data_IF_526314110239
#
_entry.id   IF_526314110239
#
_cell.length_a   1.000
_cell.length_b   1.000
_cell.length_c   1.000
_cell.angle_alpha   90.00
_cell.angle_beta   90.00
_cell.angle_gamma   90.00
#
_symmetry.space_group_name_H-M   'P 1'
#
loop_
_entity.id
_entity.type
_entity.pdbx_description
1 polymer ?
#
# COMPACT_ATOMS: atom_id res chain seq x y z
N UNK A 1 1.06 -72.16 20.46
CA UNK A 1 1.86 -70.88 19.85
C UNK A 1 0.97 -69.66 19.75
N UNK A 2 -0.04 -69.47 19.44
CA UNK A 2 -0.81 -68.04 19.15
C UNK A 2 -0.67 -67.37 20.73
N UNK A 3 -1.36 -68.01 21.72
CA UNK A 3 -1.03 -67.65 22.74
C UNK A 3 0.36 -66.39 23.63
N UNK A 4 1.16 -66.71 23.01
CA UNK A 4 2.50 -65.77 23.23
C UNK A 4 2.89 -65.03 22.12
N UNK A 5 2.33 -64.74 21.11
CA UNK A 5 2.31 -63.46 20.17
C UNK A 5 1.18 -62.57 20.30
N UNK A 6 0.04 -62.89 20.54
CA UNK A 6 -0.96 -61.65 20.67
C UNK A 6 -0.80 -60.58 21.57
N UNK A 7 0.53 -60.41 22.43
CA UNK A 7 0.79 -59.35 23.58
C UNK A 7 1.77 -58.27 22.51
N UNK A 8 2.85 -59.62 22.04
CA UNK A 8 3.70 -58.25 20.71
C UNK A 8 2.54 -57.67 19.69
N UNK A 9 1.67 -58.50 19.26
CA UNK A 9 0.90 -57.90 18.02
C UNK A 9 0.49 -56.80 18.81
N UNK A 10 -0.14 -57.15 19.78
CA UNK A 10 -1.63 -55.54 20.69
C UNK A 10 -0.08 -54.54 21.28
N UNK A 11 1.27 -55.44 21.47
CA UNK A 11 2.34 -53.56 21.47
C UNK A 11 2.82 -53.01 20.44
N UNK A 12 2.35 -53.81 19.04
CA UNK A 12 2.84 -53.26 17.82
C UNK A 12 2.13 -52.08 17.43
N UNK A 13 0.76 -53.05 18.12
CA UNK A 13 -0.55 -51.52 17.32
C UNK A 13 -0.80 -51.02 18.39
N UNK A 14 0.02 -50.70 19.45
CA UNK A 14 -0.45 -49.63 20.14
C UNK A 14 0.82 -48.74 19.99
N UNK A 15 1.68 -48.92 19.53
CA UNK A 15 2.87 -48.38 19.33
C UNK A 15 2.49 -47.66 18.00
N UNK A 16 1.65 -48.28 16.91
CA UNK A 16 1.54 -47.57 15.95
C UNK A 16 0.59 -46.58 15.79
N UNK A 17 -0.59 -46.98 17.19
CA UNK A 17 -1.62 -46.39 17.40
C UNK A 17 -0.62 -44.97 17.42
N UNK A 18 0.18 -45.20 18.78
CA UNK A 18 1.10 -43.82 19.18
C UNK A 18 1.77 -43.15 18.60
N UNK A 19 2.22 -43.65 17.41
CA UNK A 19 3.02 -43.05 16.34
C UNK A 19 1.85 -42.21 15.71
N UNK A 20 0.97 -42.70 15.17
CA UNK A 20 -0.20 -41.74 14.28
C UNK A 20 -0.46 -40.69 15.38
N UNK A 21 -1.18 -41.16 16.34
CA UNK A 21 -1.67 -39.80 17.12
C UNK A 21 -0.65 -39.18 17.35
N UNK A 22 0.62 -38.92 17.72
CA UNK A 22 1.83 -38.47 17.78
C UNK A 22 2.55 -37.13 16.73
N UNK A 23 2.20 -38.15 15.42
CA UNK A 23 2.26 -37.56 13.94
C UNK A 23 0.95 -36.41 13.96
N UNK A 24 -0.19 -36.90 13.96
CA UNK A 24 -1.45 -36.22 13.93
C UNK A 24 -1.44 -34.98 14.87
N UNK A 25 -1.35 -34.73 15.86
CA UNK A 25 -0.89 -34.29 16.95
C UNK A 25 0.37 -33.14 16.85
N UNK A 26 1.24 -33.70 16.28
CA UNK A 26 2.51 -32.74 15.69
C UNK A 26 1.72 -31.60 14.32
N UNK A 27 1.47 -32.43 13.64
CA UNK A 27 0.67 -31.93 12.18
C UNK A 27 -0.50 -30.74 13.02
N UNK A 28 -0.98 -30.79 13.96
CA UNK A 28 -2.32 -30.15 14.18
C UNK A 28 -1.83 -28.90 15.44
N UNK A 29 -0.62 -28.69 15.76
CA UNK A 29 -0.33 -27.78 16.24
C UNK A 29 -0.65 -26.36 15.42
N UNK A 30 -1.23 -25.46 15.36
CA UNK A 30 -1.43 -24.17 15.01
C UNK A 30 0.26 -23.31 15.20
N UNK A 31 0.78 -23.29 13.94
CA UNK A 31 2.10 -22.57 13.91
C UNK A 31 1.87 -20.65 13.55
N UNK A 32 2.13 -20.17 14.50
CA UNK A 32 2.08 -18.44 14.64
C UNK A 32 3.30 -17.66 14.23
N UNK A 33 2.66 -16.96 13.29
CA UNK A 33 4.09 -15.83 12.38
C UNK A 33 3.89 -14.53 13.24
N UNK A 34 4.68 -13.58 13.65
CA UNK A 34 4.20 -12.39 13.53
C UNK A 34 4.42 -11.79 12.26
N UNK A 35 3.85 -10.25 12.14
CA UNK A 35 3.80 -9.74 10.97
C UNK A 35 3.65 -8.80 11.41
N UNK A 36 4.31 -6.98 10.85
CA UNK A 36 3.99 -5.97 11.01
C UNK A 36 2.58 -5.37 10.23
N UNK A 37 1.51 -4.81 10.51
CA UNK A 37 1.23 -4.42 9.72
C UNK A 37 1.34 -3.15 8.97
N UNK A 38 1.07 -2.87 8.15
CA UNK A 38 1.00 -2.01 6.88
C UNK A 38 -0.06 -1.86 6.06
N UNK A 39 -0.28 -0.01 5.75
CA UNK A 39 -1.38 0.20 5.00
C UNK A 39 -1.02 1.12 3.46
N UNK A 40 -1.60 1.05 2.82
CA UNK A 40 -1.68 1.10 1.58
C UNK A 40 -1.38 3.07 1.40
N UNK A 41 -0.27 3.59 1.41
CA UNK A 41 0.08 5.34 1.55
C UNK A 41 0.38 5.99 0.14
N UNK A 42 -0.69 6.74 0.05
CA UNK A 42 -0.60 7.45 -1.16
C UNK A 42 0.80 8.80 -1.14
N UNK A 43 1.80 9.09 -1.67
CA UNK A 43 2.47 10.23 -1.36
C UNK A 43 1.84 11.12 -2.65
N UNK A 44 1.61 12.26 -2.19
CA UNK A 44 0.89 13.34 -2.93
C UNK A 44 2.16 14.24 -3.29
N UNK A 45 2.29 14.59 -4.61
CA UNK A 45 3.70 15.50 -4.61
C UNK A 45 3.23 16.57 -5.83
N UNK A 46 3.68 17.75 -6.20
CA UNK A 46 3.86 18.80 -6.77
C UNK A 46 3.90 18.12 -8.44
N UNK A 47 3.26 18.81 -9.09
CA UNK A 47 3.52 18.51 -10.37
C UNK A 47 3.90 19.55 -11.23
N UNK A 48 3.94 20.91 -10.89
CA UNK A 48 4.18 22.23 -11.05
C UNK A 48 5.06 23.03 -10.06
N UNK A 49 6.42 23.50 -10.50
CA UNK A 49 6.96 24.37 -9.51
C UNK A 49 6.18 26.05 -9.05
N UNK A 50 5.71 25.97 -7.45
CA UNK A 50 5.69 27.08 -7.18
C UNK A 50 5.17 27.15 -5.77
N UNK A 51 5.41 28.43 -5.36
CA UNK A 51 4.90 28.96 -3.66
C UNK A 51 3.67 27.90 -3.23
N UNK A 52 3.71 27.97 -2.18
CA UNK A 52 1.99 27.95 -1.24
C UNK A 52 1.75 28.78 -0.42
N UNK A 53 0.28 28.95 -1.30
CA UNK A 53 -0.38 30.27 -0.50
C UNK A 53 -1.49 29.08 0.56
N UNK A 54 -1.42 28.30 0.31
CA UNK A 54 -3.16 28.12 1.52
C UNK A 54 -2.60 26.28 1.52
N UNK A 55 -2.57 25.71 3.18
CA UNK A 55 -2.18 24.18 3.35
C UNK A 55 -3.38 23.76 4.31
N UNK A 56 -4.62 23.89 4.00
CA UNK A 56 -5.56 23.92 4.98
C UNK A 56 -6.21 22.77 5.79
N UNK A 57 -5.15 21.24 5.55
CA UNK A 57 -5.41 20.73 6.05
C UNK A 57 -4.02 19.80 7.00
N UNK A 58 -4.24 19.28 8.26
CA UNK A 58 -2.93 18.58 9.33
C UNK A 58 -3.52 17.27 9.30
N UNK A 59 -1.77 17.09 9.87
CA UNK A 59 -1.64 15.63 10.32
C UNK A 59 -3.02 14.66 11.05
N UNK A 60 -3.79 14.01 10.76
CA UNK A 60 -4.30 13.35 11.33
C UNK A 60 -6.06 13.40 10.82
N UNK A 61 -6.16 14.49 9.90
CA UNK A 61 -7.10 15.21 9.21
C UNK A 61 -7.78 13.63 8.48
N UNK A 62 -9.14 13.53 8.43
CA UNK A 62 -9.88 13.05 7.41
C UNK A 62 -10.33 13.52 6.16
N UNK A 63 -9.68 12.82 4.77
CA UNK A 63 -9.67 13.52 3.59
C UNK A 63 -10.82 12.42 3.25
N UNK A 64 -11.80 12.73 1.79
CA UNK A 64 -11.95 11.75 0.78
C UNK A 64 -11.63 12.26 -0.97
N UNK A 65 -11.43 11.65 -1.62
CA UNK A 65 -11.02 11.80 -3.18
C UNK A 65 -11.65 13.43 -3.54
N UNK A 66 -10.64 13.89 -3.81
CA UNK A 66 -11.27 15.30 -4.55
C UNK A 66 -11.05 16.52 -3.47
N UNK A 67 -10.61 16.39 -2.59
CA UNK A 67 -10.52 17.56 -1.45
C UNK A 67 -9.83 18.24 -1.21
N UNK A 68 -9.61 19.40 -1.64
CA UNK A 68 -8.64 20.34 -1.54
C UNK A 68 -7.41 20.15 0.11
N UNK A 69 -6.40 19.72 -0.50
CA UNK A 69 -5.45 19.70 0.40
C UNK A 69 -4.82 20.82 0.03
N UNK A 70 -4.16 21.19 -0.85
CA UNK A 70 -3.57 22.44 -0.75
C UNK A 70 -3.51 23.60 -2.19
N UNK A 71 -2.97 25.06 -2.09
CA UNK A 71 -3.57 26.24 -3.05
C UNK A 71 -2.09 26.24 -3.07
N UNK A 72 -1.14 26.20 -4.38
CA UNK A 72 -0.39 27.09 -4.80
C UNK A 72 -0.66 28.64 -5.78
N UNK A 73 0.32 29.24 -5.47
CA UNK A 73 -0.26 31.03 -5.93
C UNK A 73 0.29 30.55 -8.10
N UNK A 74 0.89 29.62 -8.01
CA UNK A 74 1.18 29.49 -9.64
C UNK A 74 1.27 31.35 -10.78
N UNK A 75 1.78 32.12 -9.94
CA UNK A 75 1.63 33.45 -10.90
C UNK A 75 2.28 33.12 -11.96
N UNK A 76 3.66 32.75 -12.25
CA UNK A 76 4.35 32.37 -13.37
C UNK A 76 2.95 31.51 -14.40
N UNK A 77 2.65 30.99 -14.11
CA UNK A 77 1.86 30.01 -15.50
C UNK A 77 0.40 30.87 -15.28
N UNK A 78 0.00 32.04 -14.58
CA UNK A 78 -0.91 32.91 -14.71
C UNK A 78 -1.10 33.76 -15.98
N UNK A 79 0.77 34.47 -15.54
CA UNK A 79 1.17 35.91 -16.29
C UNK A 79 1.24 34.75 -17.59
N UNK A 80 1.51 33.86 -17.77
CA UNK A 80 2.22 33.04 -19.67
C UNK A 80 0.34 32.44 -20.24
N UNK A 81 -0.53 31.89 -18.91
CA UNK A 81 -1.63 31.88 -20.07
C UNK A 81 -2.00 33.25 -20.30
N UNK A 82 -1.97 34.20 -19.62
CA UNK A 82 -2.41 35.65 -20.19
C UNK A 82 -1.87 35.58 -21.56
N UNK A 83 -0.92 35.65 -21.81
CA UNK A 83 0.07 36.20 -23.23
C UNK A 83 -0.13 34.57 -24.17
N UNK A 84 -0.37 33.44 -23.79
CA UNK A 84 -1.23 32.49 -24.34
C UNK A 84 -2.64 33.01 -25.25
N UNK A 85 -3.03 32.80 -24.35
CA UNK A 85 -4.35 33.16 -25.01
C UNK A 85 -4.99 34.63 -25.64
N UNK A 86 -3.78 35.59 -25.36
CA UNK A 86 -3.72 36.69 -26.31
C UNK A 86 -2.94 36.32 -27.55
N UNK A 87 -2.00 35.14 -27.67
CA UNK A 87 -1.72 34.60 -28.80
C UNK A 87 -2.31 33.46 -29.89
N UNK A 88 -3.28 33.13 -29.01
CA UNK A 88 -4.63 32.19 -29.53
C UNK A 88 -5.57 32.89 -29.64
N UNK A 89 -5.96 34.01 -29.99
CA UNK A 89 -6.72 34.64 -29.90
C UNK A 89 -6.34 35.75 -31.28
N UNK A 90 -5.21 35.88 -30.97
CA UNK A 90 -4.87 36.28 -32.52
C UNK A 90 -4.40 35.19 -33.72
N UNK A 91 -4.03 34.14 -33.42
CA UNK A 91 -4.23 32.93 -34.26
C UNK A 91 -5.25 32.54 -34.95
N UNK A 92 -6.50 32.11 -34.22
CA UNK A 92 -7.81 32.32 -34.10
C UNK A 92 -8.57 33.21 -35.77
N UNK A 93 -8.40 34.83 -35.41
CA UNK A 93 -8.57 35.57 -36.43
C UNK A 93 -7.43 35.95 -37.90
N UNK A 94 -5.99 35.18 -37.39
CA UNK A 94 -5.53 35.11 -38.71
C UNK A 94 -5.72 33.65 -39.74
N UNK A 95 -6.34 32.29 -38.70
CA UNK A 95 -6.69 31.13 -39.48
C UNK A 95 -7.74 31.51 -40.74
N UNK A 96 -9.21 32.51 -39.64
CA UNK A 96 -10.75 32.76 -40.48
C UNK A 96 -10.18 33.81 -42.09
N UNK A 97 -8.76 34.40 -41.61
CA UNK A 97 -8.46 35.21 -43.02
C UNK A 97 -7.22 34.21 -43.97
N UNK A 98 -6.81 32.87 -43.66
CA UNK A 98 -6.20 32.12 -44.53
C UNK A 98 -4.88 32.43 -44.07
N UNK A 99 -4.22 33.45 -43.22
CA UNK A 99 -3.15 33.64 -42.93
C UNK A 99 -2.21 32.88 -42.06
N UNK A 100 -2.44 32.00 -41.83
CA UNK A 100 -1.81 31.09 -40.76
C UNK A 100 -2.33 29.56 -41.50
N UNK A 101 -1.65 28.41 -41.22
CA UNK A 101 -2.43 26.71 -41.98
C UNK A 101 -2.61 26.15 -40.54
N UNK A 102 -3.41 25.48 -40.34
CA UNK A 102 -4.12 24.50 -39.60
C UNK A 102 -3.22 24.14 -38.40
N UNK A 103 -2.42 23.33 -39.21
CA UNK A 103 -0.51 23.07 -38.50
C UNK A 103 -0.02 23.67 -37.77
N UNK A 104 0.11 24.88 -37.87
CA UNK A 104 0.35 26.12 -37.13
C UNK A 104 -0.61 26.86 -36.02
N UNK A 105 -1.74 26.75 -36.22
CA UNK A 105 -2.88 26.96 -35.05
C UNK A 105 -2.66 26.01 -34.48
N UNK A 106 -2.94 24.31 -34.84
CA UNK A 106 -2.78 23.47 -33.87
C UNK A 106 -1.71 23.53 -33.04
N UNK A 107 -0.18 23.57 -32.99
CA UNK A 107 0.54 23.72 -32.02
C UNK A 107 0.11 24.64 -31.09
N UNK A 108 -0.52 26.33 -31.57
CA UNK A 108 -0.87 27.47 -30.50
C UNK A 108 -1.71 26.87 -29.46
N UNK A 109 -2.81 26.04 -30.53
CA UNK A 109 -3.85 25.31 -29.28
C UNK A 109 -3.07 24.63 -28.28
N UNK A 110 -1.84 23.42 -28.64
CA UNK A 110 -1.62 22.66 -27.81
C UNK A 110 -0.93 23.13 -26.55
N UNK A 111 0.09 24.37 -26.79
CA UNK A 111 0.75 25.45 -26.38
C UNK A 111 -0.73 25.61 -24.57
N UNK A 112 -1.56 26.50 -25.43
CA UNK A 112 -2.47 26.73 -24.20
C UNK A 112 -2.90 25.50 -23.92
N UNK A 113 -3.37 24.00 -24.23
CA UNK A 113 -3.83 23.01 -23.39
C UNK A 113 -2.50 22.73 -22.44
N UNK A 114 -1.39 22.49 -22.79
CA UNK A 114 -0.30 22.42 -21.99
C UNK A 114 -0.32 23.36 -20.77
N UNK A 115 -0.82 25.05 -20.95
CA UNK A 115 -0.61 25.31 -19.74
C UNK A 115 -1.87 25.40 -19.11
N UNK A 116 -2.98 25.35 -19.60
CA UNK A 116 -4.04 25.73 -18.77
C UNK A 116 -4.23 24.26 -17.82
N UNK A 117 -4.03 23.11 -18.45
CA UNK A 117 -3.30 22.28 -17.47
C UNK A 117 -2.39 21.78 -16.43
N UNK A 118 -1.39 22.74 -16.82
CA UNK A 118 -0.42 23.79 -15.52
C UNK A 118 -1.02 24.09 -14.40
N UNK A 119 -2.15 25.01 -14.83
CA UNK A 119 -2.67 25.80 -13.59
C UNK A 119 -3.29 24.99 -13.12
N UNK A 120 -4.56 24.07 -13.61
CA UNK A 120 -4.85 23.02 -13.16
C UNK A 120 -4.61 22.31 -11.47
N UNK A 121 -2.95 21.94 -12.04
CA UNK A 121 -2.16 21.52 -11.13
C UNK A 121 -1.36 22.29 -9.67
N UNK A 122 -2.25 23.50 -9.76
CA UNK A 122 -1.62 24.60 -8.72
C UNK A 122 -2.61 24.63 -8.06
N UNK A 123 -4.24 24.05 -7.62
CA UNK A 123 -4.89 22.82 -6.95
C UNK A 123 -4.33 21.49 -6.47
N UNK A 124 -4.30 21.47 -5.66
CA UNK A 124 -3.58 20.03 -5.05
C UNK A 124 -4.76 18.84 -4.53
N UNK A 125 -5.74 18.05 -5.01
CA UNK A 125 -6.30 17.23 -4.65
C UNK A 125 -6.44 16.09 -3.99
N UNK A 126 -6.93 15.57 -2.95
CA UNK A 126 -6.71 13.98 -2.74
C UNK A 126 -7.43 13.45 -3.74
N UNK A 127 -5.89 11.96 -3.92
CA UNK A 127 -6.44 11.29 -5.15
C UNK A 127 -7.08 9.93 -4.36
N UNK A 128 -7.40 9.98 -2.95
CA UNK A 128 -7.45 8.80 -2.38
C UNK A 128 -8.59 9.26 -1.23
N UNK A 129 -9.24 8.08 -0.58
CA UNK A 129 -10.32 8.62 0.95
C UNK A 129 -8.92 8.17 1.61
N UNK A 130 -8.63 8.54 2.51
CA UNK A 130 -8.17 8.48 3.43
C UNK A 130 -7.39 9.71 4.88
N UNK A 131 -6.06 9.17 5.85
CA UNK A 131 -6.13 10.01 6.39
C UNK A 131 -4.69 10.87 6.53
N UNK A 132 -4.56 11.96 6.73
CA UNK A 132 -3.10 12.25 6.57
C UNK A 132 -2.27 12.09 7.35
N UNK A 133 -1.12 11.57 6.97
CA UNK A 133 -0.03 11.09 7.48
C UNK A 133 0.85 11.72 8.16
N UNK A 134 1.68 12.62 7.20
CA UNK A 134 2.48 13.19 7.03
C UNK A 134 2.40 14.60 6.22
N UNK A 135 2.53 15.68 6.64
CA UNK A 135 2.65 16.88 6.15
C UNK A 135 3.97 17.36 5.45
N UNK A 136 4.86 17.55 4.71
CA UNK A 136 5.97 17.77 4.37
C UNK A 136 6.55 18.61 3.66
N UNK A 137 5.46 19.67 4.01
CA UNK A 137 6.25 21.36 3.54
C UNK A 137 4.84 22.26 4.21
N UNK A 138 5.45 23.44 4.69
CA UNK A 138 4.70 24.91 5.24
C UNK A 138 3.86 25.40 4.25
N UNK A 139 3.28 26.09 4.60
CA UNK A 139 2.44 27.61 3.86
C UNK A 139 3.88 28.19 4.04
N UNK A 140 3.86 28.94 2.47
CA UNK A 140 4.54 29.45 2.16
C UNK A 140 5.83 29.21 1.99
N UNK A 141 6.32 27.95 1.44
CA UNK A 141 7.43 27.26 1.23
C UNK A 141 7.19 27.23 -0.43
N UNK A 142 8.49 27.29 -0.90
CA UNK A 142 8.83 27.22 -2.38
C UNK A 142 8.91 25.77 -2.96
N UNK A 143 7.90 25.08 -3.50
CA UNK A 143 8.01 23.34 -4.28
C UNK A 143 8.55 23.55 -5.80
N UNK A 144 9.19 22.32 -5.93
CA UNK A 144 9.63 22.36 -7.19
C UNK A 144 9.04 20.97 -7.44
N UNK A 145 8.69 20.59 -8.90
CA UNK A 145 7.90 19.67 -9.47
C UNK A 145 8.38 18.38 -9.00
N UNK A 146 7.91 17.35 -8.54
CA UNK A 146 8.21 16.43 -8.05
C UNK A 146 8.37 16.37 -6.52
N UNK A 147 8.20 17.28 -5.72
CA UNK A 147 8.64 18.18 -4.14
C UNK A 147 7.29 16.67 -3.35
N UNK A 148 7.45 16.25 -2.48
CA UNK A 148 6.55 15.40 -2.05
C UNK A 148 5.93 16.74 -1.23
N UNK A 149 4.15 16.77 -0.97
CA UNK A 149 3.49 17.69 -0.41
C UNK A 149 2.89 17.19 1.05
N UNK A 150 2.18 16.12 0.86
CA UNK A 150 1.42 15.13 1.77
C UNK A 150 1.41 13.65 1.72
N UNK A 151 1.43 12.59 2.78
CA UNK A 151 1.02 11.57 2.45
C UNK A 151 -0.20 11.04 3.03
N UNK A 152 -0.78 10.34 2.25
CA UNK A 152 -2.43 9.73 2.82
C UNK A 152 -2.69 8.15 2.71
N UNK A 153 -2.63 7.94 4.06
CA UNK A 153 -2.99 6.63 3.80
C UNK A 153 -4.45 6.35 4.09
N UNK A 154 -4.85 4.64 3.52
CA UNK A 154 -6.04 4.09 3.80
C UNK A 154 -6.04 3.22 4.72
N UNK A 155 -6.88 3.67 5.70
CA UNK A 155 -7.03 2.84 7.28
C UNK A 155 -7.46 1.52 6.86
N UNK A 156 -8.47 1.73 5.49
CA UNK A 156 -9.60 0.40 5.70
C UNK A 156 -8.49 -0.57 4.58
N UNK A 157 -7.45 -0.21 4.15
CA UNK A 157 -6.46 -0.90 3.43
C UNK A 157 -4.97 -1.68 4.35
N UNK A 158 -5.55 -2.86 5.08
CA UNK A 158 -4.04 -2.97 6.28
C UNK A 158 -4.21 -4.65 5.51
N UNK A 159 -2.80 -4.94 5.52
CA UNK A 159 -2.22 -6.09 5.55
C UNK A 159 -0.84 -5.85 6.08
N UNK A 160 -0.52 -7.47 5.44
CA UNK A 160 0.96 -7.33 6.26
C UNK A 160 1.60 -8.78 5.58
N UNK A 161 2.96 -8.85 5.41
CA UNK A 161 3.48 -10.19 5.12
C UNK A 161 3.91 -10.72 6.52
N UNK A 162 3.37 -12.29 6.25
CA UNK A 162 4.00 -13.60 7.09
C UNK A 162 4.89 -14.53 6.32
N UNK A 163 6.46 -14.46 7.27
CA UNK A 163 7.32 -15.28 6.46
C UNK A 163 6.96 -16.59 7.10
N UNK A 164 6.74 -17.22 5.92
CA UNK A 164 6.70 -18.54 5.99
C UNK A 164 8.02 -19.61 5.50
N UNK A 165 7.98 -20.59 6.15
CA UNK A 165 9.22 -21.28 5.87
C UNK A 165 8.50 -22.32 4.56
N UNK A 166 9.53 -22.64 3.84
CA UNK A 166 9.54 -23.60 2.88
C UNK A 166 8.60 -25.12 3.11
N UNK A 167 9.13 -25.74 4.18
CA UNK A 167 8.44 -26.54 4.91
C UNK A 167 6.73 -26.65 4.59
N UNK A 168 6.65 -25.92 5.26
CA UNK A 168 4.74 -25.40 6.09
C UNK A 168 4.15 -24.23 4.52
N UNK A 169 4.51 -23.92 3.24
CA UNK A 169 3.92 -23.29 2.45
C UNK A 169 2.76 -24.37 1.58
N UNK A 170 3.33 -25.47 1.59
CA UNK A 170 2.38 -26.18 1.07
C UNK A 170 0.88 -26.36 1.37
N UNK A 171 1.06 -26.20 2.58
CA UNK A 171 -0.58 -25.99 3.69
C UNK A 171 -1.58 -24.33 3.12
N UNK A 172 -0.16 -23.80 2.46
CA UNK A 172 -0.81 -22.52 2.31
C UNK A 172 -1.65 -22.31 0.78
N UNK A 173 -2.50 -21.25 0.54
CA UNK A 173 -3.14 -21.00 -0.69
C UNK A 173 -3.84 -19.68 -1.19
N UNK A 174 -3.38 -19.41 -2.17
CA UNK A 174 -3.93 -17.87 -2.40
C UNK A 174 -5.65 -17.88 -2.15
N UNK A 175 -6.24 -16.93 -1.31
CA UNK A 175 -7.41 -17.09 -0.82
C UNK A 175 -7.98 -17.72 0.15
N UNK A 176 -7.14 -18.65 0.54
CA UNK A 176 -7.30 -19.10 1.92
C UNK A 176 -7.78 -17.67 2.91
N UNK A 177 -8.66 -17.96 3.80
CA UNK A 177 -8.54 -17.53 5.16
C UNK A 177 -8.11 -17.64 6.46
N UNK A 178 -7.45 -16.54 7.00
CA UNK A 178 -6.64 -17.07 8.37
C UNK A 178 -6.96 -16.48 9.38
N UNK A 179 -6.68 -16.52 10.51
CA UNK A 179 -7.63 -16.03 11.68
C UNK A 179 -5.31 -15.22 11.93
N UNK A 180 -6.13 -14.07 12.21
CA UNK A 180 -4.63 -12.78 12.95
C UNK A 180 -5.46 -12.87 14.30
N UNK A 181 -4.23 -12.78 15.58
CA UNK A 181 -4.56 -12.24 16.88
C UNK A 181 -3.69 -11.08 16.94
N UNK A 182 -4.70 -9.82 17.34
CA UNK A 182 -4.06 -8.97 18.14
C UNK A 182 -3.78 -8.66 20.12
N UNK A 183 -2.43 -9.44 20.32
CA UNK A 183 -1.87 -9.55 21.66
C UNK A 183 -2.31 -8.20 22.26
N UNK A 184 -1.75 -7.11 21.99
CA UNK A 184 -2.15 -5.99 22.95
C UNK A 184 -3.76 -5.38 22.62
N UNK A 185 -4.56 -6.02 22.17
CA UNK A 185 -5.97 -6.04 22.54
C UNK A 185 -6.48 -6.94 22.71
N UNK A 186 -5.87 -7.89 23.98
CA UNK A 186 -6.69 -9.02 24.63
C UNK A 186 -6.45 -10.24 23.63
N UNK A 187 -5.82 -10.37 22.99
CA UNK A 187 -6.18 -11.58 21.51
C UNK A 187 -7.24 -11.13 20.70
N UNK A 188 -8.13 -10.10 20.67
CA UNK A 188 -9.07 -9.84 19.37
C UNK A 188 -8.77 -10.45 18.58
N UNK A 189 -9.34 -11.36 17.63
CA UNK A 189 -9.33 -12.30 15.91
C UNK A 189 -9.75 -11.60 14.96
N UNK A 190 -9.08 -11.22 13.78
CA UNK A 190 -9.39 -10.62 12.78
C UNK A 190 -9.42 -11.21 11.68
N UNK A 191 -10.10 -11.29 10.78
CA UNK A 191 -9.83 -12.74 10.00
C UNK A 191 -9.19 -12.09 8.48
N UNK A 192 -8.25 -12.69 8.29
CA UNK A 192 -7.44 -12.35 7.45
C UNK A 192 -7.61 -13.10 6.21
N UNK A 193 -7.35 -12.75 4.95
CA UNK A 193 -6.74 -12.98 3.17
C UNK A 193 -5.89 -13.18 2.73
N UNK A 194 -5.72 -14.56 2.80
CA UNK A 194 -4.37 -14.45 1.63
C UNK A 194 -4.23 -13.87 0.29
N UNK A 195 -3.49 -12.82 0.03
CA UNK A 195 -3.55 -12.05 -1.32
C UNK A 195 -2.39 -13.03 -2.23
N UNK A 196 -1.46 -12.86 -1.93
CA UNK A 196 -0.06 -13.11 -2.87
C UNK A 196 1.02 -14.28 -1.46
N UNK A 197 1.33 -14.88 -2.15
CA UNK A 197 2.94 -16.11 -1.70
C UNK A 197 3.87 -15.47 -2.77
N UNK A 198 4.47 -15.57 -2.10
CA UNK A 198 5.99 -14.88 -3.14
C UNK A 198 6.85 -16.18 -3.54
N UNK A 199 6.67 -16.23 -4.55
CA UNK A 199 7.40 -16.77 -6.05
C UNK A 199 9.09 -17.62 -5.45
N UNK A 200 9.51 -16.29 -5.00
CA UNK A 200 11.02 -16.23 -4.68
C UNK A 200 11.14 -16.32 -3.16
N UNK A 201 12.20 -17.06 -2.41
CA UNK A 201 12.74 -17.25 -1.03
C UNK A 201 13.65 -16.14 -0.38
N UNK A 202 12.87 -15.63 0.60
CA UNK A 202 14.29 -14.84 0.94
C UNK A 202 14.88 -15.19 2.12
N UNK A 203 16.00 -14.72 2.39
CA UNK A 203 16.65 -15.59 3.73
C UNK A 203 16.25 -15.01 4.84
N UNK A 204 15.91 -15.79 5.85
CA UNK A 204 14.94 -15.29 6.82
C UNK A 204 15.65 -13.86 7.46
N UNK A 205 14.45 -13.10 7.04
CA UNK A 205 14.42 -11.21 7.66
C UNK A 205 15.28 -11.10 9.18
N UNK A 206 16.36 -10.40 9.64
CA UNK A 206 17.50 -10.30 10.55
C UNK A 206 16.52 -10.35 11.68
N UNK A 207 15.93 -10.73 12.31
CA UNK A 207 14.76 -10.94 13.61
C UNK A 207 15.01 -12.52 13.98
N UNK A 208 15.58 -12.99 13.62
CA UNK A 208 16.10 -14.41 14.34
C UNK A 208 16.39 -14.59 15.34
N UNK A 209 16.93 -15.41 16.18
CA UNK A 209 17.25 -16.00 17.71
C UNK A 209 18.13 -16.97 17.23
N UNK A 210 18.25 -17.74 16.35
CA UNK A 210 19.25 -19.08 16.41
C UNK A 210 19.54 -19.04 14.71
N UNK A 211 21.04 -19.15 14.89
CA UNK A 211 21.60 -19.34 13.68
C UNK A 211 20.83 -20.35 12.60
N UNK A 212 20.63 -21.60 13.45
CA UNK A 212 19.63 -22.65 12.01
C UNK A 212 18.55 -21.90 11.47
N UNK A 213 17.59 -20.97 12.21
CA UNK A 213 16.55 -20.61 11.57
C UNK A 213 16.51 -19.00 10.78
N UNK A 214 17.96 -18.59 10.94
CA UNK A 214 18.30 -17.93 9.70
C UNK A 214 18.98 -18.35 8.29
N UNK A 215 19.35 -19.55 8.48
CA UNK A 215 19.82 -20.31 7.48
C UNK A 215 18.19 -21.28 6.69
N UNK A 216 17.18 -21.06 6.96
CA UNK A 216 16.05 -21.32 6.26
C UNK A 216 15.69 -20.33 5.60
N UNK A 217 15.23 -21.05 4.02
CA UNK A 217 14.39 -20.52 3.22
C UNK A 217 12.76 -20.55 3.64
N UNK A 218 12.98 -18.59 3.75
CA UNK A 218 11.24 -18.44 3.74
C UNK A 218 10.56 -17.48 2.56
N UNK A 219 9.00 -17.72 2.57
CA UNK A 219 8.34 -16.97 1.78
C UNK A 219 7.60 -15.92 2.15
N UNK A 220 7.19 -15.06 1.57
CA UNK A 220 6.59 -13.68 2.14
C UNK A 220 5.31 -13.94 1.51
N UNK A 221 4.48 -14.35 2.44
CA UNK A 221 2.86 -14.36 2.21
C UNK A 221 2.28 -12.88 2.87
N UNK A 222 1.35 -12.33 1.82
CA UNK A 222 1.05 -11.27 2.04
C UNK A 222 -0.39 -11.56 2.57
N UNK A 223 -0.84 -11.11 3.64
CA UNK A 223 -2.27 -11.17 4.10
C UNK A 223 -3.19 -9.60 4.02
N UNK A 224 -4.14 -9.80 3.72
CA UNK A 224 -4.87 -9.05 4.21
C UNK A 224 -6.02 -8.72 5.06
N UNK A 225 -6.09 -8.07 5.89
CA UNK A 225 -6.97 -8.27 7.34
C UNK A 225 -8.66 -7.18 7.07
N UNK A 226 -9.65 -7.42 7.67
CA UNK A 226 -10.17 -6.51 7.42
C UNK A 226 -10.43 -5.75 9.02
N UNK A 227 -11.01 -4.87 8.19
CA UNK A 227 -10.20 -3.44 9.15
C UNK A 227 -11.55 -2.50 9.41
N UNK A 228 -12.88 -3.06 9.40
CA UNK A 228 -14.10 -1.62 9.85
C UNK A 228 -14.37 -0.76 10.39
N UNK A 229 -13.65 -1.42 11.98
CA UNK A 229 -13.72 -0.45 13.27
C UNK A 229 -12.40 -0.03 13.39
N UNK A 230 -11.52 0.08 12.36
CA UNK A 230 -10.15 1.06 12.67
C UNK A 230 -9.03 0.95 13.42
N UNK A 231 -9.40 -0.77 13.98
CA UNK A 231 -8.48 -0.85 15.41
C UNK A 231 -7.21 -1.39 14.66
N UNK A 232 -7.21 -1.87 13.58
CA UNK A 232 -6.03 -2.39 13.11
C UNK A 232 -5.19 -0.96 12.51
N UNK A 233 -3.99 -0.37 13.12
CA UNK A 233 -3.23 0.54 12.34
C UNK A 233 -1.89 -0.22 12.15
N UNK A 234 -1.55 1.02 10.90
CA UNK A 234 -0.31 0.33 10.52
C UNK A 234 0.89 0.82 11.44
N UNK A 235 1.55 -0.46 11.71
CA UNK A 235 3.35 -0.21 12.46
C UNK A 235 2.74 -1.50 13.92
N UNK A 236 1.57 -1.87 13.53
CA UNK A 236 1.20 -2.82 14.71
C UNK A 236 1.53 -4.68 14.26
N UNK A 237 2.02 -5.43 15.61
CA UNK A 237 2.30 -6.29 15.39
C UNK A 237 1.16 -7.05 15.47
N UNK A 238 0.96 -8.41 14.88
CA UNK A 238 -0.17 -9.46 14.27
C UNK A 238 0.48 -10.31 14.13
N UNK A 239 -0.50 -11.62 14.69
CA UNK A 239 0.18 -13.30 15.07
C UNK A 239 -1.06 -14.22 14.13
#
# INVERSE_FOLDING_TARGET
MIKKILPTIIFVFLLLIGFTAYNYWRASKPFVYAGTLETTKVIVSSKVASDIINFPVEEGDTVEKGDLLLEMSCDSYKVLSHQIDNDYQRAVALLQKGHISQAQFDVLERNKQDNDLKLEWCKVNAPINGVIITKFREEGEIVGQGSSLVSIANPYDIWTYFYVPHDELYRLRVGQKIIGYLPEAQGKTFVGKILKINEEAEFTPKNVQTREERTRLVYGVKVKFNNEDLMLKAGMTIE
#
